data_IF_711831935613
#
_entry.id   IF_711831935613
#
_cell.length_a   1.000
_cell.length_b   1.000
_cell.length_c   1.000
_cell.angle_alpha   90.00
_cell.angle_beta   90.00
_cell.angle_gamma   90.00
#
_symmetry.space_group_name_H-M   'P 1'
#
loop_
_entity.id
_entity.type
_entity.pdbx_description
1 polymer ?
#
# COMPACT_ATOMS: atom_id res chain seq x y z
N UNK A 1 -18.16 54.89 5.35
CA UNK A 1 -17.47 55.21 4.39
C UNK A 1 -17.25 54.53 3.04
N UNK A 2 -18.31 54.77 2.28
CA UNK A 2 -17.71 55.97 0.97
C UNK A 2 -16.47 54.64 -0.14
N UNK A 3 -16.80 54.13 -1.28
CA UNK A 3 -17.47 55.14 -2.61
C UNK A 3 -17.24 53.45 -3.55
N UNK A 4 -18.44 53.44 -4.82
CA UNK A 4 -18.62 52.63 -5.57
C UNK A 4 -17.83 53.07 -6.48
N UNK A 5 -17.37 52.66 -8.15
CA UNK A 5 -17.47 53.16 -8.90
C UNK A 5 -17.64 51.80 -9.92
N UNK A 6 -18.93 52.86 -11.17
CA UNK A 6 -18.97 51.85 -12.42
C UNK A 6 -18.28 51.86 -13.27
N UNK A 7 -17.88 51.47 -14.38
CA UNK A 7 -17.01 51.79 -15.47
C UNK A 7 -17.55 50.94 -16.89
N UNK A 8 -18.11 51.32 -17.62
CA UNK A 8 -18.87 50.70 -18.91
C UNK A 8 -17.81 50.17 -19.69
N UNK A 9 -18.56 49.08 -20.68
CA UNK A 9 -18.06 48.51 -22.51
C UNK A 9 -17.07 49.46 -23.06
N UNK A 10 -16.73 48.40 -23.94
CA UNK A 10 -16.69 48.75 -25.62
C UNK A 10 -16.15 47.85 -26.26
N UNK A 11 -17.08 47.53 -26.99
CA UNK A 11 -16.88 46.11 -27.90
C UNK A 11 -15.78 46.37 -29.20
N UNK A 12 -15.09 45.75 -28.72
CA UNK A 12 -14.15 45.59 -30.19
C UNK A 12 -14.30 44.28 -31.24
N UNK A 13 -15.36 44.32 -32.43
CA UNK A 13 -15.38 43.86 -33.36
C UNK A 13 -13.86 43.63 -33.92
N UNK A 14 -13.46 42.94 -34.15
CA UNK A 14 -12.48 42.79 -35.23
C UNK A 14 -12.09 41.38 -35.59
N UNK A 15 -12.30 41.09 -36.69
CA UNK A 15 -12.55 40.11 -38.29
C UNK A 15 -11.60 38.80 -37.72
N UNK A 16 -11.90 37.89 -37.86
CA UNK A 16 -11.38 36.46 -37.54
C UNK A 16 -10.56 36.62 -39.65
N UNK A 17 -9.03 36.49 -39.19
CA UNK A 17 -8.63 36.41 -40.27
C UNK A 17 -8.40 34.77 -40.39
N UNK A 18 -8.96 34.21 -40.82
CA UNK A 18 -8.45 32.74 -41.26
C UNK A 18 -7.05 32.93 -41.84
N UNK A 19 -6.01 32.88 -41.14
CA UNK A 19 -4.45 32.84 -41.89
C UNK A 19 -4.64 30.98 -42.11
N UNK A 20 -4.05 30.83 -43.35
CA UNK A 20 -3.90 29.61 -43.63
C UNK A 20 -2.47 29.71 -43.11
N UNK A 21 -2.05 28.90 -42.13
CA UNK A 21 -1.12 28.34 -41.68
C UNK A 21 0.12 27.71 -42.81
N UNK A 22 0.64 27.82 -43.48
CA UNK A 22 1.53 27.71 -44.57
C UNK A 22 2.75 26.79 -43.46
N UNK A 23 1.99 26.13 -43.03
CA UNK A 23 3.10 25.10 -42.68
C UNK A 23 4.00 25.04 -43.60
N UNK A 24 5.85 25.46 -43.07
CA UNK A 24 6.46 25.05 -44.72
C UNK A 24 6.70 23.47 -44.16
N UNK A 25 6.52 22.68 -45.18
CA UNK A 25 6.34 21.26 -45.44
C UNK A 25 7.39 20.48 -45.27
N UNK A 26 7.43 19.96 -44.23
CA UNK A 26 8.50 19.09 -44.23
C UNK A 26 8.58 17.80 -44.81
N UNK A 27 9.93 17.58 -45.92
CA UNK A 27 9.90 16.29 -46.80
C UNK A 27 9.94 15.13 -45.86
N UNK A 28 8.59 14.07 -46.10
CA UNK A 28 8.53 12.96 -45.80
C UNK A 28 9.64 11.96 -46.40
N UNK A 29 10.50 10.89 -45.62
CA UNK A 29 10.97 9.97 -46.82
C UNK A 29 10.79 8.62 -45.85
N UNK A 30 10.46 7.84 -46.71
CA UNK A 30 10.97 6.30 -46.07
C UNK A 30 10.78 5.41 -46.82
N UNK A 31 11.40 4.32 -46.86
CA UNK A 31 11.56 3.09 -47.48
C UNK A 31 10.84 1.85 -47.81
N UNK A 32 9.59 1.72 -48.73
CA UNK A 32 8.74 1.06 -49.20
C UNK A 32 9.08 -0.64 -48.60
N UNK A 33 8.49 -1.39 -48.89
CA UNK A 33 8.21 -3.31 -48.34
C UNK A 33 9.26 -3.53 -49.44
N UNK A 34 9.35 -3.25 -50.71
CA UNK A 34 10.26 -3.07 -51.96
C UNK A 34 11.44 -3.09 -51.63
N UNK A 35 11.91 -2.50 -50.52
CA UNK A 35 13.33 -1.47 -50.80
C UNK A 35 13.53 -0.26 -51.43
N UNK A 36 12.22 0.57 -52.27
CA UNK A 36 12.25 1.59 -53.05
C UNK A 36 12.12 2.66 -51.88
N UNK A 37 13.01 3.95 -51.97
CA UNK A 37 12.91 5.29 -51.56
C UNK A 37 11.55 6.17 -51.91
N UNK A 38 11.09 6.47 -51.15
CA UNK A 38 9.69 7.16 -51.40
C UNK A 38 10.11 8.68 -50.66
N UNK A 39 10.01 9.57 -51.65
CA UNK A 39 9.88 10.92 -50.70
C UNK A 39 8.37 11.53 -50.86
N UNK A 40 7.98 12.51 -50.18
CA UNK A 40 6.18 13.25 -50.06
C UNK A 40 6.30 14.34 -48.90
N UNK A 41 6.00 15.49 -49.84
CA UNK A 41 5.83 16.74 -49.02
C UNK A 41 4.85 16.83 -47.81
N UNK A 42 3.67 15.28 -48.17
CA UNK A 42 2.98 14.81 -46.98
C UNK A 42 3.14 13.18 -46.37
N UNK A 43 2.79 13.23 -45.08
CA UNK A 43 2.95 11.88 -44.39
C UNK A 43 2.76 10.94 -45.77
N UNK A 44 3.74 9.22 -45.94
CA UNK A 44 3.58 8.79 -46.60
C UNK A 44 2.61 7.10 -46.01
N UNK A 45 1.58 7.34 -46.95
CA UNK A 45 0.44 6.04 -46.59
C UNK A 45 0.95 4.90 -47.08
N UNK A 46 1.98 4.46 -47.36
CA UNK A 46 2.36 3.71 -48.16
C UNK A 46 3.57 2.83 -46.80
N UNK A 47 4.02 3.69 -46.15
CA UNK A 47 4.73 3.44 -45.29
C UNK A 47 3.85 3.94 -43.52
N UNK A 48 2.83 4.16 -43.72
CA UNK A 48 2.32 3.89 -42.20
C UNK A 48 2.20 2.42 -41.21
N UNK A 49 3.05 1.65 -41.77
CA UNK A 49 3.99 0.25 -41.38
C UNK A 49 5.06 0.10 -40.58
N UNK A 50 5.56 1.67 -40.53
CA UNK A 50 7.34 1.63 -40.44
C UNK A 50 7.55 2.96 -40.39
N UNK A 51 9.27 2.99 -39.74
CA UNK A 51 9.13 4.86 -39.69
C UNK A 51 9.91 5.66 -40.61
N UNK A 52 9.14 6.77 -40.97
CA UNK A 52 9.45 8.02 -41.43
C UNK A 52 10.11 8.70 -41.12
N UNK A 53 11.38 9.37 -41.76
CA UNK A 53 11.39 10.98 -41.79
C UNK A 53 10.74 12.01 -41.96
N UNK A 54 11.04 12.68 -41.49
CA UNK A 54 10.67 14.43 -41.37
C UNK A 54 11.95 15.11 -41.86
N UNK A 55 12.02 15.74 -43.07
CA UNK A 55 13.26 16.43 -43.60
C UNK A 55 13.10 17.35 -43.77
N UNK A 56 13.93 18.41 -42.97
CA UNK A 56 14.04 19.83 -43.30
C UNK A 56 14.25 20.33 -45.09
N UNK A 57 14.07 21.42 -45.52
CA UNK A 57 14.71 21.89 -46.39
C UNK A 57 15.82 22.10 -46.85
N UNK A 58 16.42 21.86 -46.17
CA UNK A 58 18.00 21.68 -46.20
C UNK A 58 18.42 20.20 -46.19
N UNK A 59 17.52 19.29 -46.07
CA UNK A 59 17.93 17.58 -46.19
C UNK A 59 18.09 17.06 -44.54
N UNK A 60 18.23 17.93 -43.70
CA UNK A 60 18.43 17.39 -42.34
C UNK A 60 17.26 16.28 -41.65
N UNK A 61 17.39 15.55 -41.10
CA UNK A 61 16.21 14.95 -40.16
C UNK A 61 15.97 15.62 -39.35
N UNK A 62 14.17 16.57 -39.48
CA UNK A 62 14.25 17.39 -38.40
C UNK A 62 13.35 16.41 -37.39
N UNK A 63 12.54 15.13 -37.56
CA UNK A 63 11.75 13.96 -36.88
C UNK A 63 11.63 12.73 -37.19
N UNK A 64 11.74 11.66 -36.65
CA UNK A 64 11.12 10.19 -37.17
C UNK A 64 9.81 10.32 -36.45
N UNK A 65 8.80 10.16 -37.59
CA UNK A 65 7.67 9.27 -37.00
C UNK A 65 7.29 7.98 -37.19
N UNK A 66 7.19 7.04 -36.01
CA UNK A 66 7.16 5.93 -35.92
C UNK A 66 6.17 5.07 -36.41
N UNK A 67 5.87 3.62 -36.56
CA UNK A 67 5.05 3.18 -37.23
C UNK A 67 3.42 3.58 -36.45
N UNK A 68 2.03 3.75 -37.22
CA UNK A 68 1.09 3.86 -36.84
C UNK A 68 0.66 2.47 -36.51
N UNK A 69 0.81 2.21 -35.43
CA UNK A 69 0.45 0.69 -34.92
C UNK A 69 -0.95 0.47 -34.65
N UNK A 70 -1.86 -0.14 -35.15
CA UNK A 70 -3.10 -0.45 -34.82
C UNK A 70 -3.93 -0.30 -33.41
N UNK A 71 -4.88 -0.01 -33.10
CA UNK A 71 -5.19 -0.55 -31.69
C UNK A 71 -5.27 -1.18 -30.87
N UNK A 72 -5.36 -2.16 -32.02
CA UNK A 72 -4.72 -4.00 -31.22
C UNK A 72 -3.67 -3.85 -30.47
N UNK A 73 -2.51 -3.56 -31.32
CA UNK A 73 -1.14 -4.03 -31.41
C UNK A 73 -0.89 -2.73 -30.74
N UNK A 74 -1.20 -1.38 -30.30
CA UNK A 74 -0.84 -0.18 -29.21
C UNK A 74 -1.57 -0.82 -27.76
N UNK A 75 -2.42 -1.67 -27.57
CA UNK A 75 -3.34 -1.90 -26.87
C UNK A 75 -2.12 -3.15 -26.44
N UNK A 76 -1.52 -4.22 -26.51
CA UNK A 76 -0.83 -4.89 -26.79
C UNK A 76 0.90 -4.87 -25.93
N UNK A 77 0.95 -3.48 -26.53
CA UNK A 77 2.63 -2.66 -26.28
C UNK A 77 2.43 -2.11 -25.09
N UNK A 78 0.94 -1.23 -24.94
CA UNK A 78 0.89 -0.85 -23.65
C UNK A 78 0.91 -1.69 -22.56
N UNK A 79 0.32 -3.08 -22.92
CA UNK A 79 0.51 -3.78 -21.84
C UNK A 79 1.62 -4.49 -21.14
N UNK A 80 2.29 -4.66 -22.03
CA UNK A 80 3.70 -5.41 -22.26
C UNK A 80 4.00 -4.21 -21.35
N UNK A 81 4.43 -2.89 -21.47
CA UNK A 81 5.10 -1.96 -21.13
C UNK A 81 4.50 -1.91 -19.77
N UNK A 82 3.18 -2.06 -19.23
CA UNK A 82 2.73 -2.21 -18.00
C UNK A 82 3.00 -3.21 -17.32
N UNK A 83 3.90 -4.18 -17.57
CA UNK A 83 3.80 -5.56 -16.91
C UNK A 83 5.64 -5.51 -16.78
N UNK A 84 6.53 -4.35 -17.56
CA UNK A 84 7.81 -4.55 -17.17
C UNK A 84 7.79 -3.16 -16.27
N UNK A 85 7.35 -2.42 -16.37
CA UNK A 85 7.51 -1.14 -15.52
C UNK A 85 7.12 -1.61 -13.74
N UNK A 86 5.57 -2.51 -13.76
CA UNK A 86 5.56 -3.40 -12.49
C UNK A 86 6.23 -3.67 -11.95
N UNK A 87 6.81 -4.83 -12.86
CA UNK A 87 8.32 -5.68 -12.00
C UNK A 87 9.42 -4.66 -11.83
N UNK A 88 9.75 -3.77 -13.05
CA UNK A 88 11.00 -2.90 -12.55
C UNK A 88 10.28 -2.16 -11.16
N UNK A 89 9.36 -1.60 -10.94
CA UNK A 89 8.91 -1.12 -9.77
C UNK A 89 8.62 -2.16 -8.55
N UNK A 90 8.30 -3.57 -9.05
CA UNK A 90 8.14 -4.25 -7.83
C UNK A 90 9.73 -4.45 -6.94
N UNK A 91 10.94 -4.68 -8.03
CA UNK A 91 12.40 -4.91 -7.93
C UNK A 91 12.70 -3.62 -6.84
N UNK A 92 12.22 -2.59 -7.41
CA UNK A 92 12.96 -1.69 -6.50
C UNK A 92 12.09 -0.71 -5.40
N UNK A 93 11.10 -1.50 -5.34
CA UNK A 93 10.52 -1.30 -3.86
C UNK A 93 10.97 -2.39 -2.88
N UNK A 94 11.23 -3.21 -3.46
CA UNK A 94 12.27 -4.65 -2.44
C UNK A 94 13.38 -4.06 -2.02
N UNK A 95 13.92 -3.54 -2.68
CA UNK A 95 15.83 -2.81 -2.97
C UNK A 95 15.20 -1.82 -1.59
N UNK A 96 13.98 -0.97 -1.93
CA UNK A 96 13.96 -0.22 -1.07
C UNK A 96 13.61 -0.55 0.55
N UNK A 97 12.99 -1.42 0.71
CA UNK A 97 12.51 -2.53 2.05
C UNK A 97 13.52 -2.95 2.54
N UNK A 98 14.45 -3.32 1.40
CA UNK A 98 15.62 -3.91 2.41
C UNK A 98 16.39 -3.14 2.86
N UNK A 99 16.68 -2.00 2.14
CA UNK A 99 17.99 -0.63 2.99
C UNK A 99 17.25 -0.03 3.96
N UNK A 100 15.53 -0.19 3.93
CA UNK A 100 15.35 0.39 5.51
C UNK A 100 15.29 -0.44 6.49
N UNK A 101 15.23 -1.73 5.85
CA UNK A 101 15.26 -2.73 7.29
C UNK A 101 16.76 -3.19 8.03
N UNK A 102 18.03 -2.70 6.82
CA UNK A 102 19.34 -2.71 7.22
C UNK A 102 19.70 -1.05 8.14
N UNK A 103 18.75 -0.73 7.62
CA UNK A 103 19.04 0.82 8.60
C UNK A 103 18.36 0.76 9.99
N UNK A 104 17.05 0.29 9.87
CA UNK A 104 16.34 0.20 11.48
C UNK A 104 17.37 -0.79 12.16
N UNK A 105 17.83 -2.05 11.66
CA UNK A 105 18.28 -3.25 12.05
C UNK A 105 20.13 -3.12 11.53
N UNK A 106 20.88 -2.69 12.15
CA UNK A 106 22.15 -2.76 11.66
C UNK A 106 22.54 -3.60 11.87
N UNK A 107 21.99 -4.72 13.11
CA UNK A 107 22.86 -5.99 13.64
C UNK A 107 21.81 -6.26 14.64
N UNK A 108 22.03 -7.48 14.74
CA UNK A 108 21.32 -8.82 15.48
C UNK A 108 20.66 -8.01 17.22
N UNK A 109 21.73 -7.63 17.87
CA UNK A 109 21.90 -6.99 19.07
C UNK A 109 20.62 -6.10 18.92
N UNK A 110 20.32 -5.07 17.96
CA UNK A 110 19.25 -4.12 18.02
C UNK A 110 17.76 -4.71 17.85
N UNK A 111 17.77 -5.94 17.26
CA UNK A 111 16.62 -6.58 16.60
C UNK A 111 16.01 -7.24 17.71
N UNK A 112 16.69 -7.85 18.24
CA UNK A 112 16.68 -8.48 19.82
C UNK A 112 16.34 -7.99 21.09
N UNK A 113 16.65 -6.84 20.71
CA UNK A 113 16.47 -5.85 21.75
C UNK A 113 14.59 -5.15 21.63
N UNK A 114 14.58 -4.79 20.47
CA UNK A 114 12.99 -4.53 20.11
C UNK A 114 12.12 -5.60 19.96
N UNK A 115 12.67 -6.81 19.68
CA UNK A 115 11.98 -7.69 20.23
C UNK A 115 11.66 -7.76 21.93
N UNK A 116 12.58 -7.59 22.67
CA UNK A 116 11.99 -7.68 24.04
C UNK A 116 11.09 -6.87 24.54
N UNK A 117 11.82 -5.19 23.96
CA UNK A 117 10.42 -4.25 24.07
C UNK A 117 8.98 -4.31 23.75
N UNK A 118 8.42 -4.78 22.58
CA UNK A 118 7.59 -5.18 22.16
C UNK A 118 7.01 -6.91 22.73
N UNK A 119 7.71 -7.43 23.26
CA UNK A 119 6.77 -8.65 23.68
C UNK A 119 6.94 -8.51 25.69
N UNK A 120 7.59 -7.48 25.98
CA UNK A 120 7.36 -6.79 27.51
C UNK A 120 6.36 -5.78 27.39
N UNK A 121 5.58 -5.33 26.83
CA UNK A 121 4.31 -4.79 26.32
C UNK A 121 3.14 -5.71 26.37
N UNK A 122 2.81 -6.86 26.04
CA UNK A 122 2.45 -7.80 25.73
C UNK A 122 2.26 -8.53 26.92
N UNK A 123 3.53 -9.02 27.45
CA UNK A 123 3.54 -9.69 28.78
C UNK A 123 3.09 -8.52 30.41
N UNK A 124 3.56 -7.65 30.06
CA UNK A 124 2.39 -6.66 31.48
C UNK A 124 1.05 -6.66 31.19
N UNK A 125 0.66 -6.46 30.07
CA UNK A 125 -0.70 -6.53 29.87
C UNK A 125 -1.33 -7.97 30.12
N UNK A 126 -0.54 -9.10 29.54
CA UNK A 126 -0.85 -10.37 30.16
C UNK A 126 -0.95 -10.41 32.24
N UNK A 127 0.05 -10.38 32.74
CA UNK A 127 0.47 -9.77 34.20
C UNK A 127 -0.78 -9.12 34.75
N UNK A 128 -1.48 -8.03 34.44
CA UNK A 128 -2.40 -7.46 34.73
C UNK A 128 -3.93 -8.24 34.55
N UNK A 129 -3.71 -9.22 33.90
CA UNK A 129 -5.06 -10.01 33.57
C UNK A 129 -4.68 -10.88 34.50
N UNK A 130 -3.91 -11.56 34.53
CA UNK A 130 -3.94 -13.10 35.49
C UNK A 130 -4.12 -12.14 36.97
N UNK A 131 -3.21 -11.41 37.22
CA UNK A 131 -3.48 -10.58 38.85
C UNK A 131 -5.42 -10.41 38.74
N UNK A 132 -5.77 -10.14 38.06
CA UNK A 132 -7.15 -9.72 38.32
C UNK A 132 -7.95 -11.09 37.99
N UNK A 133 -8.03 -12.03 37.60
CA UNK A 133 -8.24 -13.60 37.81
C UNK A 133 -7.43 -13.98 38.84
N UNK A 134 -6.90 -14.09 39.41
CA UNK A 134 -6.59 -14.26 40.59
C UNK A 134 -7.30 -13.90 41.62
N UNK A 135 -7.51 -11.93 41.66
CA UNK A 135 -8.70 -11.45 42.43
C UNK A 135 -9.86 -12.14 42.18
N UNK A 136 -10.40 -12.58 41.00
CA UNK A 136 -11.90 -13.07 40.91
C UNK A 136 -11.88 -14.80 41.33
N UNK A 137 -11.12 -15.40 41.82
CA UNK A 137 -10.68 -16.36 42.18
C UNK A 137 -10.64 -16.54 43.34
N UNK A 138 -10.39 -15.41 44.02
CA UNK A 138 -10.69 -14.90 45.52
C UNK A 138 -11.82 -14.80 45.58
N UNK A 139 -12.59 -14.16 44.91
CA UNK A 139 -14.05 -13.53 45.18
C UNK A 139 -14.99 -14.88 45.05
N UNK A 140 -14.79 -15.83 44.01
CA UNK A 140 -15.42 -17.34 44.27
C UNK A 140 -15.17 -17.48 45.21
N UNK A 141 -13.91 -17.77 46.25
CA UNK A 141 -13.71 -18.80 47.24
C UNK A 141 -14.58 -17.69 48.42
N UNK A 142 -14.87 -16.56 48.32
CA UNK A 142 -15.58 -15.88 49.81
C UNK A 142 -16.93 -15.95 49.37
N UNK A 143 -17.16 -16.14 48.29
CA UNK A 143 -18.71 -16.41 47.58
C UNK A 143 -18.66 -18.26 47.71
N UNK A 144 -18.17 -18.65 47.82
CA UNK A 144 -18.49 -20.66 47.61
C UNK A 144 -18.52 -20.65 49.56
N UNK A 145 -17.74 -19.88 50.38
CA UNK A 145 -17.73 -19.71 51.38
C UNK A 145 -19.36 -19.69 52.24
N UNK A 146 -20.16 -18.28 51.59
CA UNK A 146 -21.40 -17.25 51.39
C UNK A 146 -22.27 -19.09 51.54
N UNK A 147 -21.84 -19.47 50.61
CA UNK A 147 -23.10 -20.63 49.72
C UNK A 147 -23.00 -21.58 50.89
N UNK A 148 -21.88 -22.08 51.61
CA UNK A 148 -21.89 -22.93 52.57
C UNK A 148 -22.92 -23.45 53.98
N UNK A 149 -23.41 -21.88 54.04
CA UNK A 149 -25.08 -21.72 54.88
C UNK A 149 -25.77 -22.17 54.58
N UNK A 150 -26.13 -22.33 53.66
CA UNK A 150 -27.05 -22.83 52.73
C UNK A 150 -27.02 -24.20 52.07
N UNK A 151 -26.29 -24.91 52.42
CA UNK A 151 -26.01 -26.20 51.75
C UNK A 151 -27.21 -27.48 51.65
N UNK A 152 -27.50 -27.21 53.31
CA UNK A 152 -28.39 -28.11 53.73
C UNK A 152 -30.04 -27.99 53.27
N UNK A 153 -29.84 -26.33 52.69
CA UNK A 153 -31.10 -25.84 52.08
C UNK A 153 -30.63 -25.03 50.62
N UNK A 154 -30.99 -25.52 49.41
CA UNK A 154 -30.14 -25.49 48.04
C UNK A 154 -30.79 -23.98 47.98
N UNK A 155 -32.80 -24.22 48.27
CA UNK A 155 -34.07 -23.52 47.75
C UNK A 155 -33.74 -21.71 48.89
N UNK A 156 -33.67 -21.70 49.84
CA UNK A 156 -32.95 -20.39 50.34
C UNK A 156 -31.73 -19.82 50.23
N UNK A 157 -31.28 -20.36 48.88
CA UNK A 157 -30.36 -19.17 48.55
C UNK A 157 -30.75 -18.59 47.96
N UNK A 158 -30.93 -16.90 48.43
CA UNK A 158 -31.05 -15.58 47.97
C UNK A 158 -30.79 -15.66 46.63
N UNK A 159 -31.71 -14.60 45.73
CA UNK A 159 -31.61 -14.45 44.23
C UNK A 159 -30.05 -13.44 43.74
N UNK A 160 -29.46 -12.74 44.78
CA UNK A 160 -28.37 -11.57 44.85
C UNK A 160 -27.19 -12.84 44.98
N UNK A 161 -27.01 -13.78 45.68
CA UNK A 161 -26.14 -14.69 45.88
C UNK A 161 -25.74 -15.40 44.82
N UNK A 162 -26.95 -15.95 43.72
CA UNK A 162 -26.96 -16.92 42.25
C UNK A 162 -26.31 -15.47 41.24
N UNK A 163 -26.53 -14.65 41.77
CA UNK A 163 -26.29 -13.35 40.62
C UNK A 163 -24.70 -13.26 40.69
N UNK A 164 -24.28 -13.04 41.85
CA UNK A 164 -22.80 -12.92 42.28
C UNK A 164 -22.16 -13.98 41.92
N UNK A 165 -22.51 -15.31 41.67
CA UNK A 165 -21.64 -16.16 41.03
C UNK A 165 -21.50 -16.44 39.77
N UNK A 166 -23.02 -16.03 38.66
CA UNK A 166 -22.94 -16.08 37.73
C UNK A 166 -21.67 -14.88 37.21
N UNK A 167 -21.81 -13.38 38.11
CA UNK A 167 -21.09 -12.39 37.70
C UNK A 167 -19.67 -12.94 37.09
N UNK A 168 -19.37 -13.35 38.89
CA UNK A 168 -17.66 -14.13 38.92
C UNK A 168 -17.62 -15.00 37.83
N UNK A 169 -18.38 -15.89 37.12
CA UNK A 169 -18.22 -16.72 36.19
C UNK A 169 -18.16 -15.80 35.21
N UNK A 170 -18.83 -15.16 34.49
CA UNK A 170 -18.79 -14.68 33.35
C UNK A 170 -17.63 -13.41 33.37
N UNK A 171 -16.99 -13.02 34.46
CA UNK A 171 -16.07 -12.17 34.50
C UNK A 171 -14.85 -13.21 34.14
N UNK A 172 -14.67 -14.50 34.94
CA UNK A 172 -13.85 -14.88 35.04
C UNK A 172 -13.55 -15.76 33.10
N UNK A 173 -14.77 -15.87 32.87
CA UNK A 173 -14.70 -16.52 31.64
C UNK A 173 -13.88 -15.26 30.49
N UNK A 174 -14.59 -14.18 30.64
CA UNK A 174 -13.93 -12.97 30.12
C UNK A 174 -12.50 -12.70 29.70
N UNK A 175 -12.01 -13.04 31.12
CA UNK A 175 -10.64 -12.69 31.89
C UNK A 175 -9.89 -13.83 30.94
N UNK A 176 -10.32 -15.15 30.57
CA UNK A 176 -9.26 -16.24 30.13
C UNK A 176 -9.65 -16.35 28.51
N UNK A 177 -10.71 -15.87 27.93
CA UNK A 177 -10.78 -15.38 26.66
C UNK A 177 -9.83 -14.34 26.02
N UNK A 178 -9.61 -13.45 26.74
CA UNK A 178 -8.96 -12.24 26.65
C UNK A 178 -7.11 -12.59 27.23
N UNK A 179 -6.56 -13.47 27.58
CA UNK A 179 -5.31 -14.06 28.11
C UNK A 179 -4.94 -14.93 26.86
N UNK A 180 -6.29 -16.09 26.54
CA UNK A 180 -5.70 -16.58 25.27
C UNK A 180 -5.42 -15.90 23.98
N UNK A 181 -6.02 -14.92 23.69
CA UNK A 181 -5.97 -14.00 22.53
C UNK A 181 -4.65 -12.84 22.90
N UNK A 182 -4.20 -12.71 23.67
CA UNK A 182 -3.06 -12.13 24.23
C UNK A 182 -1.77 -13.19 24.04
N UNK A 183 -2.08 -14.41 24.34
CA UNK A 183 -1.15 -15.57 23.67
C UNK A 183 -0.80 -15.41 22.43
N UNK A 184 -2.11 -15.79 21.44
CA UNK A 184 -2.07 -15.68 20.64
C UNK A 184 -1.64 -14.44 19.52
N UNK A 185 -1.61 -13.40 20.36
CA UNK A 185 -0.83 -11.93 19.97
C UNK A 185 0.71 -12.24 20.07
N UNK A 186 1.19 -12.30 21.17
CA UNK A 186 2.52 -13.18 21.36
C UNK A 186 3.06 -13.34 20.85
N UNK A 187 2.57 -15.13 20.02
CA UNK A 187 2.85 -15.55 19.45
C UNK A 187 3.03 -15.39 17.91
N UNK A 188 2.10 -14.21 17.63
CA UNK A 188 1.96 -13.83 16.11
C UNK A 188 3.05 -12.37 16.37
N UNK A 189 3.47 -11.79 16.93
CA UNK A 189 4.27 -10.72 17.29
C UNK A 189 5.76 -11.57 16.95
N UNK A 190 5.94 -12.91 17.73
CA UNK A 190 7.31 -13.76 17.90
C UNK A 190 7.63 -13.83 16.34
N UNK A 191 6.16 -14.84 15.90
CA UNK A 191 6.55 -15.21 14.04
C UNK A 191 7.02 -13.96 13.50
N UNK A 192 6.31 -12.66 13.75
CA UNK A 192 7.00 -11.99 12.51
C UNK A 192 8.50 -11.20 12.65
N UNK A 193 9.01 -11.63 14.12
CA UNK A 193 10.29 -11.12 14.44
C UNK A 193 11.16 -12.26 14.00
N UNK A 194 10.62 -13.46 13.94
CA UNK A 194 11.41 -14.62 13.41
C UNK A 194 11.81 -14.85 12.28
N UNK A 195 10.79 -14.62 11.52
CA UNK A 195 10.55 -13.75 9.94
C UNK A 195 11.49 -12.71 9.51
N UNK A 196 11.02 -11.81 10.49
CA UNK A 196 12.06 -10.14 9.90
C UNK A 196 13.74 -10.53 10.12
N UNK A 197 14.24 -11.53 11.30
CA UNK A 197 15.33 -11.73 11.37
C UNK A 197 15.91 -12.98 10.61
N UNK A 198 15.22 -14.09 9.94
CA UNK A 198 15.55 -14.50 9.00
C UNK A 198 16.27 -14.13 7.37
N UNK A 199 15.40 -12.80 7.19
CA UNK A 199 15.67 -11.61 5.87
C UNK A 199 16.88 -11.15 6.36
N UNK A 200 16.88 -10.65 7.37
CA UNK A 200 18.00 -9.95 8.30
C UNK A 200 19.09 -10.46 8.14
N UNK A 201 19.33 -11.76 8.38
CA UNK A 201 20.84 -12.40 8.29
C UNK A 201 21.34 -13.05 6.92
N UNK A 202 20.31 -13.28 6.06
CA UNK A 202 20.61 -13.26 4.46
C UNK A 202 21.01 -11.50 4.00
N UNK A 203 20.74 -10.71 4.61
CA UNK A 203 20.56 -9.52 4.56
C UNK A 203 22.18 -9.01 4.88
N UNK A 204 22.88 -9.21 6.39
CA UNK A 204 23.49 -9.07 6.59
C UNK A 204 24.96 -9.92 6.14
N UNK A 205 24.70 -11.22 5.52
CA UNK A 205 25.67 -12.22 5.07
C UNK A 205 26.19 -11.55 3.96
N UNK A 206 25.67 -11.21 2.66
CA UNK A 206 25.45 -10.23 1.76
C UNK A 206 26.38 -8.74 2.03
N UNK A 207 26.35 -8.16 3.37
CA UNK A 207 27.01 -6.95 3.11
C UNK A 207 28.66 -7.39 3.23
#
# INVERSE_FOLDING_TARGET
MRLATLGCALVALSSAALAQDKSKAGIYSCIDGKGRRITSDRPIVDCLDREQRELSNSGVVKRVLPPSYTADERARLDAQKKVEEAERSRVAEEKRRDRALLIRYPNQAVHDKERTDALAQIDDVIGAVKKRGEELVKQRRDIDIELEFYQNDVTKVPSWLKRKIEDNAEQIQIQTRFLNDQGKEKQRVNTRFDEELAKLKMLWSTR
#
